data_IF_896788604538
#
_entry.id   IF_896788604538
#
_cell.length_a   1.000
_cell.length_b   1.000
_cell.length_c   1.000
_cell.angle_alpha   90.00
_cell.angle_beta   90.00
_cell.angle_gamma   90.00
#
_symmetry.space_group_name_H-M   'P 1'
#
loop_
_entity.id
_entity.type
_entity.pdbx_description
1 polymer ?
#
# COMPACT_ATOMS: atom_id res chain seq x y z
N UNK A 1 -12.70 23.93 -29.88
CA UNK A 1 -13.64 22.65 -29.27
C UNK A 1 -13.20 21.95 -27.87
N UNK A 2 -13.98 22.55 -26.81
CA UNK A 2 -13.77 21.88 -25.47
C UNK A 2 -14.42 21.17 -25.38
N UNK A 3 -14.30 19.99 -25.56
CA UNK A 3 -14.77 18.49 -25.18
C UNK A 3 -14.84 18.82 -23.65
N UNK A 4 -16.41 18.85 -23.30
CA UNK A 4 -16.46 18.70 -22.42
C UNK A 4 -16.28 17.14 -21.99
N UNK A 5 -14.83 17.13 -21.22
CA UNK A 5 -15.16 16.08 -20.70
C UNK A 5 -15.88 15.44 -20.21
N UNK A 6 -16.93 14.19 -20.29
CA UNK A 6 -17.78 13.65 -19.23
C UNK A 6 -17.26 13.68 -17.82
N UNK A 7 -17.76 14.06 -16.56
CA UNK A 7 -17.64 14.05 -15.16
C UNK A 7 -17.17 12.65 -15.00
N UNK A 8 -17.47 11.30 -15.87
CA UNK A 8 -16.88 10.13 -15.20
C UNK A 8 -15.45 10.16 -15.66
N UNK A 9 -15.07 10.58 -17.26
CA UNK A 9 -13.96 10.41 -17.80
C UNK A 9 -13.03 11.07 -16.24
N UNK A 10 -13.39 12.22 -15.69
CA UNK A 10 -12.71 13.50 -15.40
C UNK A 10 -12.53 12.73 -13.60
N UNK A 11 -12.80 11.70 -13.25
CA UNK A 11 -13.41 11.06 -12.15
C UNK A 11 -12.46 10.04 -12.28
N UNK A 12 -12.38 8.93 -12.97
CA UNK A 12 -11.73 8.27 -13.69
C UNK A 12 -10.08 8.29 -13.71
N UNK A 13 -9.98 9.39 -14.09
CA UNK A 13 -8.36 9.80 -14.42
C UNK A 13 -8.18 10.59 -13.59
N UNK A 14 -8.82 11.15 -12.73
CA UNK A 14 -8.19 11.72 -10.78
C UNK A 14 -8.37 10.27 -10.29
N UNK A 15 -8.65 9.20 -9.97
CA UNK A 15 -8.73 7.69 -9.29
C UNK A 15 -7.58 7.35 -9.89
N UNK A 16 -6.95 7.26 -11.06
CA UNK A 16 -5.83 6.70 -11.68
C UNK A 16 -4.24 6.91 -11.44
N UNK A 17 -4.81 8.94 -11.61
CA UNK A 17 -3.77 9.50 -10.78
C UNK A 17 -3.33 9.49 -9.50
N UNK A 18 -4.28 8.99 -8.76
CA UNK A 18 -4.21 8.98 -7.43
C UNK A 18 -3.26 7.97 -7.17
N UNK A 19 -3.82 6.93 -7.58
CA UNK A 19 -3.55 5.35 -7.33
C UNK A 19 -1.72 5.40 -8.14
N UNK A 20 -1.64 6.28 -8.98
CA UNK A 20 -0.10 6.30 -9.35
C UNK A 20 0.68 6.92 -9.02
N UNK A 21 0.11 8.29 -8.27
CA UNK A 21 1.13 8.85 -6.97
C UNK A 21 1.01 7.92 -5.69
N UNK A 22 0.52 7.47 -4.87
CA UNK A 22 0.26 6.38 -3.85
C UNK A 22 1.28 5.68 -4.63
N UNK A 23 1.06 4.22 -5.78
CA UNK A 23 2.11 3.26 -5.81
C UNK A 23 3.55 3.40 -5.95
N UNK A 24 4.05 4.54 -6.72
CA UNK A 24 5.09 4.92 -7.37
C UNK A 24 5.95 6.05 -6.63
N UNK A 25 4.73 7.25 -6.52
CA UNK A 25 5.42 8.74 -6.32
C UNK A 25 6.01 9.19 -4.72
N UNK A 26 5.05 8.98 -3.94
CA UNK A 26 4.62 9.71 -2.58
C UNK A 26 5.27 8.68 -1.51
N UNK A 27 5.08 7.18 -1.14
CA UNK A 27 5.53 6.01 -0.42
C UNK A 27 5.82 5.01 -0.92
N UNK A 28 6.54 4.18 -2.22
CA UNK A 28 6.45 3.16 -2.33
C UNK A 28 6.58 2.06 -1.79
N UNK A 29 8.12 2.31 -0.55
CA UNK A 29 7.97 1.48 0.51
C UNK A 29 6.24 0.85 1.18
N UNK A 30 5.45 1.48 1.24
CA UNK A 30 4.23 0.87 1.45
C UNK A 30 3.84 0.13 0.72
N UNK A 31 3.58 0.54 -0.78
CA UNK A 31 3.13 -0.22 -1.52
C UNK A 31 4.22 -1.89 -1.47
N UNK A 32 4.98 -1.67 -1.46
CA UNK A 32 6.03 -2.96 -1.56
C UNK A 32 5.96 -3.77 -0.28
N UNK A 33 5.80 -3.15 0.90
CA UNK A 33 5.22 -3.84 2.18
C UNK A 33 3.98 -4.62 2.21
N UNK A 34 2.90 -4.02 1.22
CA UNK A 34 1.25 -4.68 0.91
C UNK A 34 1.62 -5.98 -0.18
N UNK A 35 2.61 -5.73 -1.05
CA UNK A 35 2.91 -7.01 -1.84
C UNK A 35 3.58 -7.89 -1.46
N UNK A 36 4.71 -7.46 0.03
CA UNK A 36 5.22 -8.32 0.58
C UNK A 36 4.56 -9.15 1.62
N UNK A 37 3.59 -8.19 1.93
CA UNK A 37 2.63 -9.05 2.92
C UNK A 37 1.60 -9.91 2.29
N UNK A 38 1.39 -10.09 1.09
CA UNK A 38 0.39 -10.78 0.60
C UNK A 38 0.98 -12.09 0.35
N UNK A 39 2.25 -11.78 -0.46
CA UNK A 39 3.22 -13.00 -0.66
C UNK A 39 3.50 -14.01 0.61
N UNK A 40 3.65 -13.22 1.71
CA UNK A 40 4.06 -14.07 3.40
C UNK A 40 2.59 -14.38 3.62
N UNK A 41 1.47 -14.29 3.49
CA UNK A 41 0.29 -14.91 3.62
C UNK A 41 -0.09 -15.45 3.28
N UNK A 42 -0.15 -15.46 1.64
CA UNK A 42 -0.13 -16.80 0.45
C UNK A 42 0.29 -17.98 0.97
N UNK A 43 2.16 -17.78 1.44
CA UNK A 43 2.53 -18.79 1.54
C UNK A 43 2.52 -19.75 3.12
N UNK A 44 1.93 -18.81 3.63
CA UNK A 44 1.69 -19.27 4.65
C UNK A 44 0.11 -19.66 5.13
N UNK A 45 -0.13 -19.41 4.06
CA UNK A 45 -1.74 -20.27 3.99
C UNK A 45 -2.05 -21.41 3.43
N UNK A 46 -0.96 -21.33 2.30
CA UNK A 46 -1.15 -22.53 1.17
C UNK A 46 -0.15 -23.61 1.37
N UNK A 47 1.08 -23.11 1.65
CA UNK A 47 1.68 -23.81 1.75
C UNK A 47 2.03 -24.61 3.65
N UNK A 48 1.89 -23.64 4.20
CA UNK A 48 1.76 -24.17 5.85
C UNK A 48 0.55 -24.91 5.80
N UNK A 49 -0.74 -24.64 5.48
CA UNK A 49 -2.15 -24.86 5.78
C UNK A 49 -2.52 -23.63 7.21
N UNK A 50 -1.70 -23.09 7.59
CA UNK A 50 -1.76 -22.50 9.39
C UNK A 50 -2.99 -21.43 8.56
N UNK A 51 -3.93 -21.49 8.42
CA UNK A 51 -4.85 -20.49 7.68
C UNK A 51 -5.14 -19.95 9.52
N UNK A 52 -5.36 -20.21 10.33
CA UNK A 52 -5.21 -19.88 11.82
C UNK A 52 -4.20 -18.68 11.96
N UNK A 53 -2.73 -18.95 11.80
CA UNK A 53 -1.24 -17.84 11.95
C UNK A 53 -2.03 -16.66 10.88
N UNK A 54 -2.50 -17.16 10.02
CA UNK A 54 -2.16 -16.18 8.63
C UNK A 54 -3.27 -14.85 9.20
N UNK A 55 -4.49 -15.19 10.17
CA UNK A 55 -5.40 -14.47 10.71
C UNK A 55 -4.74 -13.18 11.31
N UNK A 56 -3.55 -13.58 12.57
CA UNK A 56 -3.06 -12.70 13.21
C UNK A 56 -2.01 -11.83 12.61
N UNK A 57 -1.40 -13.02 11.65
CA UNK A 57 0.04 -12.21 10.83
C UNK A 57 -0.33 -10.69 10.13
N UNK A 58 -1.32 -11.37 9.01
CA UNK A 58 -1.99 -9.90 8.23
C UNK A 58 -1.75 -8.48 9.49
N UNK A 59 -2.73 -8.42 10.27
CA UNK A 59 -2.60 -7.57 11.00
C UNK A 59 -1.52 -7.07 11.80
N UNK A 60 -0.53 -7.57 12.18
CA UNK A 60 0.59 -7.60 12.86
C UNK A 60 1.81 -7.21 11.47
N UNK A 61 1.93 -7.73 10.39
CA UNK A 61 2.05 -7.12 9.46
C UNK A 61 1.97 -5.65 8.72
N UNK A 62 0.63 -5.52 8.99
CA UNK A 62 0.21 -3.86 8.47
C UNK A 62 0.78 -3.05 9.22
N UNK A 63 0.70 -3.20 10.92
CA UNK A 63 0.75 -2.72 12.14
C UNK A 63 2.39 -2.23 12.22
N UNK A 64 3.16 -3.05 11.57
CA UNK A 64 4.74 -2.97 11.51
C UNK A 64 5.50 -2.09 10.69
N UNK A 65 4.50 -2.52 9.20
CA UNK A 65 4.33 -2.11 8.10
C UNK A 65 4.70 -0.51 8.39
N UNK A 66 2.77 0.08 8.50
CA UNK A 66 2.71 1.58 9.19
C UNK A 66 4.01 2.24 9.96
N UNK A 67 3.68 1.62 11.04
CA UNK A 67 5.07 2.09 12.29
C UNK A 67 6.06 2.35 11.85
N UNK A 68 6.51 1.39 10.95
CA UNK A 68 8.11 1.89 10.39
C UNK A 68 7.94 2.89 9.44
N UNK A 69 7.29 2.91 8.52
CA UNK A 69 6.59 4.01 7.96
C UNK A 69 6.38 5.11 8.55
N UNK A 70 6.18 5.30 9.01
CA UNK A 70 5.73 6.63 9.85
C UNK A 70 7.25 6.88 10.76
N UNK A 71 7.77 6.28 11.31
CA UNK A 71 9.09 6.12 12.42
C UNK A 71 10.53 6.76 11.31
N UNK A 72 10.23 6.07 9.46
CA UNK A 72 11.19 6.60 9.04
C UNK A 72 11.03 8.25 8.17
N UNK A 73 9.65 8.60 8.03
CA UNK A 73 9.28 9.62 7.67
C UNK A 73 9.08 10.75 8.54
N UNK A 74 9.19 10.22 10.15
CA UNK A 74 9.78 11.72 11.00
C UNK A 74 11.02 11.54 11.41
N UNK A 75 12.13 10.58 11.04
CA UNK A 75 13.33 10.62 11.33
C UNK A 75 13.62 11.24 9.92
N UNK A 76 13.41 11.30 8.94
CA UNK A 76 13.79 12.08 7.58
C UNK A 76 13.22 13.70 8.05
N UNK A 77 12.14 13.84 8.51
CA UNK A 77 11.61 15.62 9.11
C UNK A 77 12.38 16.02 9.97
N UNK A 78 12.97 15.13 11.11
CA UNK A 78 13.73 15.23 12.37
C UNK A 78 15.43 15.94 11.57
N UNK A 79 15.72 15.37 10.65
CA UNK A 79 17.41 15.30 10.25
C UNK A 79 17.39 16.77 9.19
N UNK A 80 16.25 17.09 9.22
CA UNK A 80 16.26 18.60 7.76
C UNK A 80 16.25 19.69 8.59
#
# INVERSE_FOLDING_TARGET
>A
MSTKSSWPLRALKGFGMFWWDFLVGDTPELFVAAVVTIVIIDLVSRVGHHNSLAVWLLPILAVVSFSTSVWRAVSKARKK
#
